data_IF_821542757316
#
_entry.id   IF_821542757316
#
_cell.length_a   1.000
_cell.length_b   1.000
_cell.length_c   1.000
_cell.angle_alpha   90.00
_cell.angle_beta   90.00
_cell.angle_gamma   90.00
#
_symmetry.space_group_name_H-M   'P 1'
#
loop_
_entity.id
_entity.type
_entity.pdbx_description
1 polymer ?
#
# COMPACT_ATOMS: atom_id res chain seq x y z
N UNK A 1 -9.10 22.29 -30.02
CA UNK A 1 -8.55 23.86 -29.83
C UNK A 1 -7.48 23.50 -30.87
N UNK A 2 -7.08 24.86 -31.66
CA UNK A 2 -6.13 25.19 -32.42
C UNK A 2 -4.53 25.39 -31.46
N UNK A 3 -3.50 24.33 -32.04
CA UNK A 3 -2.52 24.04 -31.51
C UNK A 3 -1.43 25.89 -31.78
N UNK A 4 -1.38 26.02 -33.04
CA UNK A 4 -1.10 26.96 -33.33
C UNK A 4 -1.82 28.43 -32.48
N UNK A 5 -2.98 28.52 -32.58
CA UNK A 5 -3.58 29.52 -31.23
C UNK A 5 -2.82 29.97 -30.05
N UNK A 6 -2.98 28.91 -29.57
CA UNK A 6 -2.14 28.51 -28.08
C UNK A 6 -0.71 28.80 -28.02
N UNK A 7 -0.37 28.24 -28.85
CA UNK A 7 1.11 28.83 -28.99
C UNK A 7 1.50 30.53 -29.22
N UNK A 8 0.69 30.82 -30.56
CA UNK A 8 0.59 32.42 -30.67
C UNK A 8 0.01 33.22 -29.45
N UNK A 9 -0.86 32.99 -28.44
CA UNK A 9 -1.28 33.50 -27.30
C UNK A 9 -0.53 33.36 -25.91
N UNK A 10 0.40 32.06 -25.91
CA UNK A 10 1.51 31.73 -24.15
C UNK A 10 2.37 32.65 -25.13
N UNK A 11 2.92 32.32 -25.73
CA UNK A 11 4.16 33.51 -26.26
C UNK A 11 3.85 35.02 -26.06
N UNK A 12 2.91 35.32 -25.84
CA UNK A 12 2.56 36.99 -25.39
C UNK A 12 2.33 36.96 -23.87
N UNK A 13 2.63 35.92 -23.32
CA UNK A 13 2.30 35.95 -22.03
C UNK A 13 3.22 35.66 -21.28
N UNK A 14 3.69 37.01 -20.92
CA UNK A 14 5.47 36.88 -19.99
C UNK A 14 5.73 35.87 -18.99
N UNK A 15 4.92 35.45 -17.98
CA UNK A 15 5.83 34.11 -17.45
C UNK A 15 6.06 33.10 -18.13
N UNK A 16 5.09 33.00 -18.96
CA UNK A 16 5.69 31.72 -20.10
C UNK A 16 6.64 32.24 -21.19
N UNK A 17 6.76 33.12 -21.62
CA UNK A 17 7.67 33.75 -22.81
C UNK A 17 8.83 33.63 -22.43
N UNK A 18 9.12 34.11 -20.85
CA UNK A 18 10.15 33.77 -20.55
C UNK A 18 11.16 32.69 -19.73
N UNK A 19 10.01 31.90 -20.21
CA UNK A 19 10.81 30.19 -19.53
C UNK A 19 12.26 30.32 -19.66
N UNK A 20 13.07 29.94 -19.22
CA UNK A 20 14.68 29.21 -19.84
C UNK A 20 14.34 27.96 -20.63
N UNK A 21 14.75 27.79 -22.10
CA UNK A 21 15.43 26.41 -22.02
C UNK A 21 15.48 25.42 -21.56
N UNK A 22 16.37 25.32 -20.47
CA UNK A 22 16.97 24.61 -19.36
C UNK A 22 15.62 24.08 -18.63
N UNK A 23 14.80 25.02 -18.13
CA UNK A 23 13.47 24.43 -17.17
C UNK A 23 12.54 24.25 -18.07
N UNK A 24 12.34 24.10 -19.45
CA UNK A 24 11.62 23.71 -20.28
C UNK A 24 11.85 22.26 -20.41
N UNK A 25 13.20 22.01 -20.64
CA UNK A 25 13.68 20.50 -20.45
C UNK A 25 13.62 20.07 -19.89
N UNK A 26 14.08 20.63 -18.82
CA UNK A 26 13.62 19.64 -17.28
C UNK A 26 12.24 19.24 -16.99
N UNK A 27 11.08 19.92 -17.00
CA UNK A 27 9.73 19.86 -16.91
C UNK A 27 9.38 18.46 -17.84
N UNK A 28 9.72 18.51 -19.23
CA UNK A 28 9.93 17.43 -20.25
C UNK A 28 10.05 16.51 -19.79
N UNK A 29 11.37 16.11 -19.05
CA UNK A 29 12.36 15.07 -18.09
C UNK A 29 11.64 14.67 -16.89
N UNK A 30 11.11 15.51 -16.07
CA UNK A 30 9.68 15.36 -15.27
C UNK A 30 8.54 14.48 -15.91
N UNK A 31 7.82 15.30 -16.82
CA UNK A 31 6.84 14.37 -17.33
C UNK A 31 7.30 13.19 -17.90
N UNK A 32 8.00 12.65 -18.27
CA UNK A 32 8.59 11.11 -19.27
C UNK A 32 8.51 10.77 -17.86
N UNK A 33 9.56 10.84 -16.69
CA UNK A 33 9.92 10.08 -15.58
C UNK A 33 8.48 9.65 -14.78
N UNK A 34 7.69 10.96 -15.09
CA UNK A 34 6.34 10.61 -14.09
C UNK A 34 5.43 9.65 -15.51
N UNK A 35 5.63 9.57 -16.91
CA UNK A 35 4.61 8.24 -17.26
C UNK A 35 5.69 6.89 -17.32
N UNK A 36 6.71 7.02 -17.24
CA UNK A 36 7.44 5.48 -16.32
C UNK A 36 6.72 5.16 -15.21
N UNK A 37 6.95 5.69 -14.28
CA UNK A 37 6.58 5.66 -12.80
C UNK A 37 5.00 5.07 -13.12
N UNK A 38 4.38 5.89 -13.40
CA UNK A 38 2.57 5.43 -14.23
C UNK A 38 3.02 3.64 -14.31
N UNK A 39 3.43 3.51 -15.64
CA UNK A 39 3.90 2.60 -16.35
C UNK A 39 3.94 1.31 -15.81
N UNK A 40 5.03 1.32 -15.00
CA UNK A 40 5.75 0.84 -13.66
C UNK A 40 4.65 0.04 -12.83
N UNK A 41 3.60 1.01 -12.13
CA UNK A 41 2.95 0.60 -11.11
C UNK A 41 1.70 -0.02 -11.77
N UNK A 42 0.97 0.83 -12.74
CA UNK A 42 -0.07 -0.47 -13.74
C UNK A 42 0.77 -1.33 -13.77
N UNK A 43 1.99 -1.87 -14.22
CA UNK A 43 2.34 -2.98 -14.60
C UNK A 43 2.77 -3.88 -13.06
N UNK A 44 2.96 -3.48 -12.07
CA UNK A 44 2.84 -4.50 -11.13
C UNK A 44 1.49 -4.66 -10.77
N UNK A 45 0.47 -4.04 -10.45
CA UNK A 45 -0.45 -3.66 -10.02
C UNK A 45 -1.56 -4.53 -11.09
N UNK A 46 -1.33 -5.04 -12.15
CA UNK A 46 -1.73 -5.54 -12.73
C UNK A 46 -1.57 -7.12 -13.06
N UNK A 47 -0.46 -7.22 -12.85
CA UNK A 47 0.70 -8.56 -13.27
C UNK A 47 0.81 -9.21 -12.16
N UNK A 48 0.60 -8.25 -10.61
CA UNK A 48 1.14 -9.17 -9.30
C UNK A 48 0.20 -8.68 -8.29
N UNK A 49 -0.41 -7.66 -8.32
CA UNK A 49 -1.21 -7.31 -7.06
C UNK A 49 -2.56 -8.18 -7.27
N UNK A 50 -3.25 -7.69 -8.12
CA UNK A 50 -4.56 -8.24 -8.49
C UNK A 50 -4.88 -9.41 -8.57
N UNK A 51 -4.09 -10.11 -9.51
CA UNK A 51 -4.04 -11.75 -9.56
C UNK A 51 -3.31 -12.12 -7.74
N UNK A 52 -2.98 -11.86 -7.21
CA UNK A 52 -2.71 -12.13 -5.90
C UNK A 52 -3.78 -11.83 -5.13
N UNK A 53 -4.31 -10.90 -4.71
CA UNK A 53 -5.24 -10.44 -3.84
C UNK A 53 -6.62 -11.15 -4.48
N UNK A 54 -7.15 -11.56 -5.81
CA UNK A 54 -7.61 -12.39 -6.52
C UNK A 54 -7.92 -13.90 -6.12
N UNK A 55 -6.51 -14.56 -5.94
CA UNK A 55 -6.25 -16.01 -5.43
C UNK A 55 -6.83 -15.86 -3.62
N UNK A 56 -6.29 -14.77 -2.99
CA UNK A 56 -6.50 -14.15 -1.07
C UNK A 56 -8.14 -14.47 -1.34
N UNK A 57 -8.72 -13.36 -2.12
CA UNK A 57 -10.08 -13.35 -2.21
C UNK A 57 -11.16 -15.00 -2.13
N UNK A 58 -10.52 -15.63 -3.17
CA UNK A 58 -11.34 -16.94 -3.59
C UNK A 58 -11.00 -17.39 -2.05
N UNK A 59 -10.05 -17.64 -1.58
CA UNK A 59 -9.88 -18.88 -0.55
C UNK A 59 -10.46 -17.94 0.90
N UNK A 60 -10.09 -16.75 1.03
CA UNK A 60 -11.49 -15.94 2.43
C UNK A 60 -13.00 -16.69 1.89
N UNK A 61 -13.35 -16.39 0.34
CA UNK A 61 -14.56 -16.50 0.04
C UNK A 61 -15.23 -18.53 0.19
N UNK A 62 -14.11 -18.99 -0.12
CA UNK A 62 -14.20 -20.28 -0.06
C UNK A 62 -14.49 -21.25 1.07
N UNK A 63 -13.71 -20.20 2.33
CA UNK A 63 -13.54 -20.54 4.20
C UNK A 63 -14.74 -19.77 4.36
N UNK A 64 -15.70 -19.18 3.73
CA UNK A 64 -16.54 -18.45 4.47
C UNK A 64 -15.71 -17.53 5.78
N UNK A 65 -14.90 -16.78 5.28
CA UNK A 65 -14.20 -15.66 5.97
C UNK A 65 -14.93 -14.18 5.70
N UNK A 66 -15.43 -13.59 6.52
CA UNK A 66 -15.53 -12.25 5.95
C UNK A 66 -14.46 -11.42 5.77
N UNK A 67 -14.56 -10.35 4.24
CA UNK A 67 -13.85 -10.14 4.10
C UNK A 67 -14.29 -9.16 2.56
N UNK A 68 -13.37 -8.08 3.03
CA UNK A 68 -14.05 -6.63 1.77
C UNK A 68 -12.77 -6.27 1.05
N UNK A 69 -13.26 -6.25 -0.50
CA UNK A 69 -11.85 -5.36 -1.57
C UNK A 69 -12.72 -3.99 -1.54
N UNK A 70 -11.93 -3.09 -1.58
CA UNK A 70 -12.47 -1.70 -1.89
C UNK A 70 -11.06 -0.80 -2.77
N UNK A 71 -11.55 -0.32 -3.75
CA UNK A 71 -10.27 0.05 -4.57
C UNK A 71 -10.60 2.05 -4.64
N UNK A 72 -10.10 3.14 -4.69
CA UNK A 72 -10.53 4.33 -4.47
C UNK A 72 -9.17 5.26 -4.70
N UNK A 73 -9.40 6.32 -6.22
CA UNK A 73 -8.19 6.35 -6.46
C UNK A 73 -7.08 5.68 -6.47
N UNK A 74 -5.69 6.04 -6.31
CA UNK A 74 -4.42 4.59 -6.19
C UNK A 74 -4.45 3.92 -5.23
N UNK A 75 -5.72 3.47 -4.45
CA UNK A 75 -5.56 2.91 -3.87
C UNK A 75 -6.22 1.44 -4.17
N UNK A 76 -5.70 0.45 -3.24
CA UNK A 76 -6.51 -0.92 -3.35
C UNK A 76 -6.53 -1.33 -1.73
N UNK A 77 -7.34 -1.45 -1.42
CA UNK A 77 -8.04 -2.08 0.21
C UNK A 77 -8.61 -3.59 0.16
N UNK A 78 -7.71 -4.65 1.06
CA UNK A 78 -8.52 -6.12 1.29
C UNK A 78 -8.42 -5.57 3.17
N UNK A 79 -9.53 -5.70 3.68
CA UNK A 79 -10.07 -5.83 5.25
C UNK A 79 -10.49 -7.28 5.23
N UNK A 80 -10.01 -7.91 6.14
CA UNK A 80 -10.45 -9.48 7.24
C UNK A 80 -11.04 -9.11 8.51
N UNK A 81 -11.90 -9.85 8.27
CA UNK A 81 -12.65 -9.73 9.68
C UNK A 81 -12.64 -11.23 9.87
N UNK A 82 -12.34 -11.31 11.22
CA UNK A 82 -12.27 -12.49 12.02
C UNK A 82 -12.86 -12.11 13.87
N UNK A 83 -13.60 -13.15 14.59
CA UNK A 83 -14.07 -13.03 15.68
C UNK A 83 -13.37 -12.13 16.31
N UNK A 84 -12.21 -12.17 16.85
CA UNK A 84 -11.39 -11.47 17.63
C UNK A 84 -10.46 -10.50 17.03
N UNK A 85 -10.34 -10.14 15.71
CA UNK A 85 -9.44 -9.23 15.29
C UNK A 85 -9.65 -8.96 13.92
N UNK A 86 -9.44 -7.75 13.44
CA UNK A 86 -9.53 -7.47 12.06
C UNK A 86 -8.53 -6.86 11.51
N UNK A 87 -8.46 -6.80 10.29
CA UNK A 87 -6.96 -6.28 9.59
C UNK A 87 -7.26 -5.49 8.50
N UNK A 88 -6.80 -4.79 7.71
CA UNK A 88 -6.48 -4.06 6.54
C UNK A 88 -5.37 -3.62 5.47
N UNK A 89 -5.13 -4.40 4.57
CA UNK A 89 -4.11 -4.10 4.17
C UNK A 89 -4.51 -3.10 3.05
N UNK A 90 -3.67 -1.87 2.86
CA UNK A 90 -3.84 -0.80 2.26
C UNK A 90 -2.58 -0.67 1.11
N UNK A 91 -2.83 -0.66 -0.26
CA UNK A 91 -1.60 -0.46 -1.37
C UNK A 91 -2.28 0.55 -2.41
N UNK A 92 -1.29 1.35 -1.89
CA UNK A 92 -1.16 2.61 -2.42
C UNK A 92 -0.26 3.45 -3.36
N UNK A 93 -0.04 4.17 -4.24
CA UNK A 93 0.58 4.85 -5.16
C UNK A 93 1.06 6.21 -4.22
N UNK A 94 2.38 6.17 -3.68
CA UNK A 94 2.64 7.79 -3.11
C UNK A 94 3.07 8.38 -3.99
N UNK A 95 2.86 9.88 -3.82
CA UNK A 95 3.24 10.93 -4.95
C UNK A 95 4.91 11.06 -4.74
N UNK A 96 5.59 9.84 -3.93
CA UNK A 96 7.01 10.29 -4.09
C UNK A 96 7.73 9.25 -4.95
N UNK A 97 6.89 8.75 -6.18
CA UNK A 97 7.30 7.73 -6.99
C UNK A 97 7.03 6.52 -6.57
N UNK A 98 6.93 6.02 -5.42
CA UNK A 98 6.47 4.87 -4.64
C UNK A 98 5.32 3.94 -4.57
N UNK A 99 5.28 2.47 -4.43
CA UNK A 99 3.98 1.79 -3.98
C UNK A 99 4.68 1.87 -2.22
N UNK A 100 3.34 1.96 -1.54
CA UNK A 100 3.49 1.57 0.05
C UNK A 100 2.38 0.23 -0.10
N UNK A 101 2.57 -0.59 1.18
CA UNK A 101 1.82 -1.27 2.00
C UNK A 101 1.64 -1.14 2.94
N UNK A 102 0.59 -0.56 3.38
CA UNK A 102 -0.03 -0.25 5.27
C UNK A 102 -0.61 -0.87 5.62
N UNK A 103 -0.18 -2.30 6.42
CA UNK A 103 -0.90 -3.25 7.29
C UNK A 103 -1.19 -2.73 8.50
N UNK A 104 -2.62 -3.05 8.52
CA UNK A 104 -3.39 -1.49 9.90
C UNK A 104 -3.86 -3.24 10.46
N UNK A 105 -3.72 -3.30 11.71
CA UNK A 105 -4.26 -5.17 12.57
C UNK A 105 -4.60 -4.52 14.00
N UNK A 106 -5.91 -5.00 14.38
CA UNK A 106 -6.48 -4.33 15.68
C UNK A 106 -7.41 -5.71 16.38
N UNK A 107 -7.10 -5.66 17.49
CA UNK A 107 -7.63 -6.44 18.37
C UNK A 107 -9.08 -6.02 19.10
N UNK A 108 -9.28 -7.03 18.66
CA UNK A 108 -10.89 -6.91 19.89
C UNK A 108 -10.47 -5.77 21.10
N UNK A 109 -11.36 -5.04 21.46
CA UNK A 109 -11.09 -3.85 22.43
C UNK A 109 -10.39 -2.78 21.86
N UNK A 110 -9.35 -2.71 20.75
CA UNK A 110 -8.79 -1.85 20.22
C UNK A 110 -8.98 -0.19 19.28
N UNK A 111 -8.65 0.91 19.54
CA UNK A 111 -9.05 1.50 18.27
C UNK A 111 -8.02 1.60 17.86
N UNK A 112 -8.55 2.50 16.54
CA UNK A 112 -6.87 3.13 15.45
C UNK A 112 -6.17 4.16 16.28
N UNK A 113 -5.27 4.16 16.53
CA UNK A 113 -4.05 4.67 17.04
C UNK A 113 -4.17 5.22 18.35
N UNK A 114 -4.59 3.93 19.09
CA UNK A 114 -3.97 3.53 20.36
C UNK A 114 -2.46 2.73 20.56
N UNK A 115 -1.67 2.85 21.21
CA UNK A 115 -0.30 2.46 21.27
C UNK A 115 -0.27 0.86 20.69
N UNK A 116 -1.61 0.23 21.26
CA UNK A 116 -1.28 -1.46 21.01
C UNK A 116 -1.72 -1.73 19.06
N UNK A 117 -1.82 -0.62 18.10
CA UNK A 117 -2.37 -1.08 16.69
C UNK A 117 -1.10 -1.47 16.29
N UNK A 118 -1.15 -2.24 15.68
CA UNK A 118 0.16 -3.27 15.15
C UNK A 118 0.54 -2.19 13.44
N UNK A 119 0.49 -1.07 13.65
CA UNK A 119 0.69 -0.71 11.90
C UNK A 119 2.10 -0.62 11.55
N UNK A 120 2.40 -0.86 10.48
CA UNK A 120 3.77 -1.62 9.42
C UNK A 120 3.18 -1.40 8.31
N UNK A 121 3.88 -0.06 7.68
CA UNK A 121 4.43 0.22 6.51
C UNK A 121 5.57 0.00 5.55
N UNK A 122 5.47 -0.52 4.35
CA UNK A 122 6.67 -1.26 3.56
C UNK A 122 6.62 -0.27 2.27
N UNK A 123 7.50 0.47 2.31
CA UNK A 123 7.81 1.14 0.78
C UNK A 123 8.92 1.01 -0.35
N UNK A 124 8.24 0.73 -1.46
CA UNK A 124 8.99 0.38 -2.72
C UNK A 124 9.20 1.18 -3.68
N UNK A 125 10.11 1.57 -4.05
CA UNK A 125 10.30 2.71 -5.00
C UNK A 125 9.93 2.35 -6.45
N UNK A 126 9.64 2.76 -7.04
CA UNK A 126 9.08 2.50 -8.95
C UNK A 126 9.75 2.69 -9.80
N UNK A 127 11.19 3.47 -9.56
CA UNK A 127 12.16 3.97 -10.34
C UNK A 127 12.63 2.58 -11.35
N UNK A 128 12.27 1.26 -10.77
CA UNK A 128 12.67 0.03 -11.03
C UNK A 128 11.42 -0.63 -11.29
N UNK A 129 11.25 -1.76 -12.32
CA UNK A 129 10.20 -2.53 -12.04
C UNK A 129 10.52 -3.23 -10.82
N UNK A 130 9.30 -3.31 -9.90
CA UNK A 130 9.35 -4.57 -8.84
C UNK A 130 9.06 -5.92 -9.36
N UNK A 131 9.73 -6.56 -8.66
CA UNK A 131 9.84 -7.77 -8.98
C UNK A 131 8.09 -8.63 -8.62
N UNK A 132 7.34 -9.56 -9.17
CA UNK A 132 6.33 -10.32 -9.30
C UNK A 132 6.01 -10.83 -7.66
N UNK A 133 6.95 -11.07 -7.08
CA UNK A 133 6.64 -11.94 -5.79
C UNK A 133 6.18 -10.97 -4.71
N UNK A 134 6.71 -9.72 -5.08
CA UNK A 134 6.91 -8.99 -3.93
C UNK A 134 5.03 -8.93 -3.45
N UNK A 135 4.05 -8.92 -4.20
CA UNK A 135 2.76 -8.73 -3.58
C UNK A 135 2.29 -10.23 -2.60
N UNK A 136 3.43 -11.18 -3.00
CA UNK A 136 2.80 -12.11 -2.48
C UNK A 136 3.42 -12.39 -1.07
N UNK A 137 4.60 -11.60 -0.81
CA UNK A 137 5.48 -11.70 -0.10
C UNK A 137 4.52 -11.01 1.25
N UNK A 138 4.14 -9.72 0.49
CA UNK A 138 2.97 -8.99 1.60
C UNK A 138 1.89 -9.26 1.99
N UNK A 139 1.28 -9.90 1.23
CA UNK A 139 0.02 -10.46 1.51
C UNK A 139 0.29 -12.04 2.29
N UNK A 140 1.77 -12.78 2.13
CA UNK A 140 1.81 -13.77 3.23
C UNK A 140 2.16 -13.07 4.65
N UNK A 141 2.40 -12.02 4.88
CA UNK A 141 3.27 -11.32 5.77
C UNK A 141 2.02 -10.58 6.47
N UNK A 142 0.97 -10.22 5.89
CA UNK A 142 -0.36 -9.84 5.99
C UNK A 142 -1.04 -10.95 7.18
N UNK A 143 -1.49 -11.71 6.16
CA UNK A 143 -2.26 -12.40 6.85
C UNK A 143 -1.51 -13.43 8.10
N UNK A 144 -0.09 -13.64 7.93
CA UNK A 144 0.30 -14.49 9.25
C UNK A 144 0.75 -13.00 10.17
N UNK A 145 0.53 -12.05 10.48
CA UNK A 145 0.88 -11.24 11.30
C UNK A 145 -1.10 -11.08 11.96
N UNK A 146 -2.11 -11.31 10.75
CA UNK A 146 -3.34 -11.34 11.45
C UNK A 146 -3.23 -12.75 12.52
N UNK A 147 -2.76 -14.38 12.00
CA UNK A 147 -2.80 -14.94 12.20
C UNK A 147 -1.51 -15.37 13.66
N UNK A 148 -0.98 -14.35 13.91
CA UNK A 148 0.02 -14.25 15.16
C UNK A 148 -0.65 -15.24 16.35
N UNK A 149 -1.63 -14.47 16.86
CA UNK A 149 -2.37 -15.15 18.20
C UNK A 149 -2.95 -16.75 17.80
N UNK A 150 -3.46 -16.90 17.00
CA UNK A 150 -3.60 -18.46 17.01
C UNK A 150 -2.73 -19.49 17.21
N UNK A 151 -1.18 -18.75 16.99
CA UNK A 151 -0.04 -19.97 17.47
C UNK A 151 0.53 -19.51 18.36
N UNK A 152 1.07 -18.35 18.91
CA UNK A 152 1.42 -17.68 19.91
C UNK A 152 0.29 -17.46 21.36
N UNK A 153 0.98 -18.65 22.08
CA UNK A 153 0.31 -18.70 23.69
C UNK A 153 0.35 -17.55 24.55
N UNK A 154 -0.33 -17.02 25.31
CA UNK A 154 -0.14 -15.80 26.02
C UNK A 154 0.93 -15.91 27.03
N UNK A 155 1.82 -14.80 27.47
CA UNK A 155 2.78 -15.37 28.11
C UNK A 155 2.39 -15.50 29.44
N UNK A 156 3.56 -16.52 29.74
CA UNK A 156 3.44 -17.14 31.42
C UNK A 156 2.75 -15.91 32.69
N UNK A 157 2.17 -15.54 33.29
CA UNK A 157 1.89 -14.71 33.83
C UNK A 157 3.81 -14.27 34.88
N UNK A 158 3.95 -13.18 34.58
CA UNK A 158 5.05 -12.76 34.96
C UNK A 158 4.51 -13.06 36.87
N UNK A 159 5.64 -13.55 37.63
CA UNK A 159 5.48 -14.23 38.99
C UNK A 159 6.73 -13.11 39.33
N UNK A 160 5.89 -12.26 40.66
CA UNK A 160 6.55 -11.46 41.05
C UNK A 160 7.93 -11.95 41.90
N UNK A 161 8.80 -11.36 41.74
CA UNK A 161 10.06 -11.57 42.29
C UNK A 161 10.19 -12.10 43.65
N UNK A 162 9.68 -13.45 44.25
CA UNK A 162 9.84 -13.85 45.14
C UNK A 162 8.62 -15.13 45.39
N UNK A 163 7.64 -15.08 44.20
CA UNK A 163 6.68 -16.15 44.37
C UNK A 163 7.23 -17.90 43.81
N UNK A 164 6.67 -18.90 44.59
CA UNK A 164 7.08 -20.07 43.31
C UNK A 164 5.73 -20.26 42.61
N UNK A 165 5.90 -20.91 41.34
CA UNK A 165 4.95 -20.89 40.82
C UNK A 165 4.11 -22.19 40.66
N UNK A 166 2.43 -21.87 41.18
CA UNK A 166 1.73 -22.92 41.41
C UNK A 166 2.08 -24.28 40.84
N UNK A 167 2.27 -25.80 42.07
CA UNK A 167 2.47 -26.94 41.55
C UNK A 167 1.31 -27.72 40.87
#
# INVERSE_FOLDING_TARGET
MDKAFCEWWLGRVRPYRDVVPEKLAAEREAVRRQQEFNENYASFLNQAVLPAVDEVVKILHRNRIIHRVSAWGNQLSLRIHLAWRWGELVIAQSHDDAVTFDHHIVTEGERRGEDSVEDHTHTYDLRDALPATLAEQELQFFLGRIAQDLVETEPPPEIPPGEQPPE
#
